data_IF_548114139940
#
_entry.id   IF_548114139940
#
_cell.length_a   1.000
_cell.length_b   1.000
_cell.length_c   1.000
_cell.angle_alpha   90.00
_cell.angle_beta   90.00
_cell.angle_gamma   90.00
#
_symmetry.space_group_name_H-M   'P 1'
#
loop_
_entity.id
_entity.type
_entity.pdbx_description
1 polymer ?
#
# COMPACT_ATOMS: atom_id res chain seq x y z
N UNK A 1 -1.93 8.51 -14.12
CA UNK A 1 -1.82 7.99 -12.82
C UNK A 1 -0.34 8.25 -12.70
N UNK A 2 -0.16 8.50 -11.58
CA UNK A 2 1.70 8.98 -10.58
C UNK A 2 1.64 8.19 -9.45
N UNK A 3 2.66 7.47 -8.95
CA UNK A 3 3.00 6.92 -8.41
C UNK A 3 4.01 7.20 -7.54
N UNK A 4 3.57 7.47 -6.37
CA UNK A 4 5.17 8.22 -5.15
C UNK A 4 4.98 7.17 -4.15
N UNK A 5 5.98 7.27 -3.79
CA UNK A 5 6.73 5.74 -2.60
C UNK A 5 7.14 6.87 -1.55
N UNK A 6 7.09 6.63 -0.63
CA UNK A 6 7.59 6.63 0.94
C UNK A 6 8.33 5.47 1.66
N UNK A 7 9.35 5.80 2.73
CA UNK A 7 9.23 4.29 3.61
C UNK A 7 8.02 4.43 4.71
N UNK A 8 7.69 3.37 4.59
CA UNK A 8 6.36 3.02 5.64
C UNK A 8 6.60 3.26 6.80
N UNK A 9 7.93 2.94 7.84
CA UNK A 9 8.13 3.21 8.99
C UNK A 9 8.43 4.36 8.85
N UNK A 10 8.14 5.76 8.06
CA UNK A 10 8.27 7.45 8.79
C UNK A 10 6.99 7.62 7.50
N UNK A 11 5.97 6.99 7.44
CA UNK A 11 5.18 7.61 6.34
C UNK A 11 4.44 8.68 6.83
N UNK A 12 4.21 9.52 5.91
CA UNK A 12 3.77 10.97 6.08
C UNK A 12 2.09 10.61 6.33
N UNK A 13 2.07 11.74 7.32
CA UNK A 13 0.17 11.69 7.72
C UNK A 13 -1.03 11.53 6.72
N UNK A 14 -0.23 12.21 5.90
CA UNK A 14 -1.50 12.18 4.15
C UNK A 14 -1.51 11.10 3.43
N UNK A 15 -0.09 10.08 3.78
CA UNK A 15 -0.11 9.11 2.89
C UNK A 15 -1.24 8.03 3.29
N UNK A 16 -1.08 7.96 4.90
CA UNK A 16 -1.33 7.45 5.76
C UNK A 16 -3.08 7.50 5.11
N UNK A 17 -3.85 8.54 5.65
CA UNK A 17 -4.84 9.36 5.24
C UNK A 17 -5.67 8.52 3.96
N UNK A 18 -4.73 8.95 2.90
CA UNK A 18 -4.85 8.68 1.64
C UNK A 18 -5.09 7.08 1.66
N UNK A 19 -4.09 6.09 2.22
CA UNK A 19 -4.56 4.67 2.74
C UNK A 19 -6.15 4.42 3.36
N UNK A 20 -6.11 4.63 4.31
CA UNK A 20 -7.66 4.86 4.47
C UNK A 20 -8.94 4.78 4.28
N UNK A 21 -8.90 6.29 3.62
CA UNK A 21 -9.45 6.26 2.48
C UNK A 21 -9.82 5.40 1.65
N UNK A 22 -9.00 4.97 1.18
CA UNK A 22 -8.88 4.11 0.02
C UNK A 22 -9.49 2.99 0.43
N UNK A 23 -9.31 2.20 1.81
CA UNK A 23 -9.43 1.28 2.18
C UNK A 23 -11.00 1.74 2.56
N UNK A 24 -11.13 2.26 3.09
CA UNK A 24 -12.79 2.74 3.07
C UNK A 24 -13.61 2.20 2.08
N UNK A 25 -13.14 2.85 0.65
CA UNK A 25 -14.02 3.03 0.04
C UNK A 25 -13.86 1.70 -0.70
N UNK A 26 -12.77 0.74 -0.80
CA UNK A 26 -12.62 -0.32 -2.22
C UNK A 26 -13.19 -1.35 -1.03
N UNK A 27 -12.86 -1.38 0.58
CA UNK A 27 -13.05 -2.57 1.13
C UNK A 27 -14.25 -2.65 2.62
N UNK A 28 -14.31 -1.35 2.32
CA UNK A 28 -15.49 -0.77 3.83
C UNK A 28 -14.73 -1.10 5.02
N UNK A 29 -13.45 -0.58 4.67
CA UNK A 29 -12.27 -0.85 6.07
C UNK A 29 -12.14 -2.08 6.85
N UNK A 30 -11.28 -3.03 5.86
CA UNK A 30 -11.16 -4.16 6.45
C UNK A 30 -10.19 -3.85 7.16
N UNK A 31 -10.18 -4.58 8.65
CA UNK A 31 -9.35 -4.41 9.36
C UNK A 31 -7.86 -4.75 9.12
N UNK A 32 -8.08 -6.22 8.35
CA UNK A 32 -6.12 -6.68 7.68
C UNK A 32 -6.22 -5.66 7.04
N UNK A 33 -6.19 -5.19 6.37
CA UNK A 33 -5.70 -3.42 5.85
C UNK A 33 -5.20 -2.76 6.20
N UNK A 34 -5.83 -2.39 7.27
CA UNK A 34 -5.41 -0.78 7.90
C UNK A 34 -4.55 -0.66 8.38
N UNK A 35 -3.71 0.24 8.18
CA UNK A 35 -2.32 0.70 8.65
C UNK A 35 -1.42 1.23 9.72
N UNK A 36 -2.96 0.42 11.21
CA UNK A 36 -2.66 0.61 12.40
C UNK A 36 -2.41 -1.24 12.94
N UNK A 37 -2.90 -1.83 11.75
CA UNK A 37 -3.13 -3.01 12.14
C UNK A 37 -1.41 -4.03 10.93
N UNK A 38 -1.32 -3.63 9.72
CA UNK A 38 0.09 -3.72 8.82
C UNK A 38 1.62 -2.54 9.64
N UNK A 39 1.30 -2.05 10.61
CA UNK A 39 2.31 -0.81 11.26
C UNK A 39 2.74 -2.05 12.22
N UNK A 40 2.17 -2.89 12.71
CA UNK A 40 3.49 -3.69 13.87
C UNK A 40 3.80 -4.60 13.16
N UNK A 41 3.24 -5.11 11.74
CA UNK A 41 3.38 -6.12 11.25
C UNK A 41 4.84 -6.33 10.52
N UNK A 42 4.69 -5.11 9.95
CA UNK A 42 5.33 -4.32 9.44
C UNK A 42 7.26 -3.91 10.08
N UNK A 43 6.64 -3.78 11.45
CA UNK A 43 8.09 -3.71 12.87
C UNK A 43 8.61 -4.80 13.31
N UNK A 44 7.73 -6.24 13.09
CA UNK A 44 7.98 -7.34 13.46
C UNK A 44 8.76 -7.98 12.25
N UNK A 45 8.06 -8.03 11.21
CA UNK A 45 8.36 -9.04 9.97
C UNK A 45 8.90 -8.55 8.89
N UNK A 46 8.85 -7.08 8.94
CA UNK A 46 9.98 -6.41 7.93
C UNK A 46 10.92 -6.11 8.32
N UNK A 47 11.78 -5.68 7.32
CA UNK A 47 13.13 -5.34 7.74
C UNK A 47 13.50 -3.45 7.48
N UNK A 48 12.53 -2.89 6.74
CA UNK A 48 12.84 -1.47 7.55
C UNK A 48 12.84 -1.29 5.64
N UNK A 49 13.02 -2.18 5.22
CA UNK A 49 12.92 -1.81 3.63
C UNK A 49 11.34 -1.65 3.14
N UNK A 50 10.13 -1.89 3.63
CA UNK A 50 8.96 -1.39 3.08
C UNK A 50 8.68 -0.34 2.81
N UNK A 51 7.91 0.21 1.15
CA UNK A 51 7.39 1.46 0.93
C UNK A 51 6.19 1.54 0.98
N UNK A 52 5.95 2.49 1.63
CA UNK A 52 4.02 2.76 1.11
C UNK A 52 4.20 3.41 -0.06
N UNK A 53 3.03 2.58 -1.48
CA UNK A 53 3.01 3.54 -2.24
C UNK A 53 1.99 3.75 -2.48
N UNK A 54 1.35 4.91 -3.02
CA UNK A 54 0.33 5.80 -3.24
C UNK A 54 0.03 6.13 -4.81
N UNK A 55 -0.59 5.62 -5.39
CA UNK A 55 -1.06 6.10 -7.01
C UNK A 55 -2.39 6.97 -7.12
N UNK A 56 -1.97 8.27 -8.02
CA UNK A 56 -2.81 8.60 -7.47
C UNK A 56 -3.03 9.51 -9.12
N UNK A 57 -4.84 9.60 -9.49
CA UNK A 57 -5.02 10.34 -10.90
C UNK A 57 -5.97 11.81 -10.51
N UNK A 58 -5.62 12.37 -11.05
CA UNK A 58 -6.13 13.57 -10.86
C UNK A 58 -6.10 14.08 -9.14
N UNK A 59 -5.06 14.29 -8.35
CA UNK A 59 -5.77 14.07 -7.11
C UNK A 59 -5.92 13.30 -6.01
N UNK A 60 -6.59 12.60 -6.71
CA UNK A 60 -7.43 10.83 -6.37
C UNK A 60 -6.70 10.00 -5.96
N UNK A 61 -6.43 9.23 -4.62
CA UNK A 61 -5.83 8.14 -5.03
C UNK A 61 -6.74 6.76 -4.99
N UNK A 62 -6.37 6.32 -6.67
CA UNK A 62 -7.06 4.58 -7.15
C UNK A 62 -5.61 3.82 -6.88
N UNK A 63 -4.91 3.86 -6.22
CA UNK A 63 -4.69 2.34 -5.62
C UNK A 63 -3.17 2.67 -4.56
N UNK A 64 -2.83 1.64 -4.41
CA UNK A 64 -1.63 1.87 -2.86
C UNK A 64 -1.56 0.38 -2.36
N UNK A 65 -0.35 0.18 -2.19
CA UNK A 65 0.47 -0.94 -2.29
C UNK A 65 1.42 -0.75 -0.84
N UNK A 66 2.13 -1.78 -0.32
CA UNK A 66 2.70 -1.86 0.25
C UNK A 66 3.59 -2.96 0.10
N UNK A 67 5.05 -2.28 -0.35
CA UNK A 67 5.91 -3.19 -1.62
C UNK A 67 7.51 -2.93 -0.50
N UNK A 68 8.26 -4.08 -1.41
CA UNK A 68 9.32 -3.90 -0.81
C UNK A 68 10.39 -4.51 -1.69
N UNK A 69 11.87 -3.95 -1.76
CA UNK A 69 12.61 -4.49 -2.77
C UNK A 69 13.18 -5.79 -2.88
N UNK A 70 12.71 -6.48 -4.18
CA UNK A 70 13.09 -7.79 -4.06
C UNK A 70 14.64 -8.04 -4.63
N UNK A 71 14.92 -7.49 -5.66
CA UNK A 71 16.25 -7.55 -6.24
C UNK A 71 16.15 -5.81 -7.18
N UNK A 72 17.65 -5.80 -7.50
CA UNK A 72 17.65 -4.14 -7.91
C UNK A 72 16.80 -3.98 -9.29
N UNK A 73 15.94 -2.93 -8.95
CA UNK A 73 14.90 -2.32 -9.87
C UNK A 73 13.73 -3.44 -10.02
N UNK A 74 13.51 -4.58 -9.14
CA UNK A 74 12.30 -5.29 -9.00
C UNK A 74 12.14 -4.73 -7.39
N UNK A 75 10.12 -4.90 -7.43
CA UNK A 75 9.98 -4.73 -5.99
C UNK A 75 8.70 -6.26 -5.80
N UNK A 76 8.08 -6.38 -4.71
CA UNK A 76 7.17 -7.39 -4.20
C UNK A 76 6.55 -7.11 -3.75
N UNK A 77 4.96 -7.27 -3.18
CA UNK A 77 4.61 -7.19 -1.91
C UNK A 77 5.13 -7.17 -0.94
N UNK A 78 4.77 -6.59 0.06
CA UNK A 78 5.26 -6.89 1.78
C UNK A 78 4.07 -7.96 2.32
N UNK A 79 4.58 -9.24 2.06
CA UNK A 79 3.09 -10.01 2.91
C UNK A 79 3.30 -10.90 3.92
N UNK A 80 3.39 -10.00 5.21
CA UNK A 80 3.53 -10.51 6.79
C UNK A 80 2.85 -12.14 6.58
N UNK A 81 3.68 -13.12 7.21
CA UNK A 81 2.95 -14.51 6.64
C UNK A 81 2.01 -14.66 7.83
N UNK A 82 1.31 -13.84 8.87
CA UNK A 82 0.57 -13.80 9.55
C UNK A 82 -1.03 -12.60 9.09
N UNK A 83 -0.85 -12.43 7.83
CA UNK A 83 -1.68 -11.79 6.95
C UNK A 83 -2.22 -12.43 6.19
N UNK A 84 -3.49 -12.64 6.10
CA UNK A 84 -4.43 -13.36 4.98
C UNK A 84 -4.19 -12.99 3.74
N UNK A 85 -3.79 -11.42 3.27
CA UNK A 85 -4.18 -11.00 2.24
C UNK A 85 -2.81 -10.15 2.20
N UNK A 86 -2.62 -9.95 0.74
CA UNK A 86 -1.51 -8.61 0.70
C UNK A 86 -2.11 -7.72 0.88
N UNK A 87 -1.24 -6.47 0.96
CA UNK A 87 -1.58 -4.73 1.44
C UNK A 87 -1.88 -4.31 -0.07
N UNK A 88 -2.44 -4.59 -0.82
CA UNK A 88 -2.94 -3.78 -2.15
C UNK A 88 -4.45 -3.53 -2.46
N UNK A 89 -4.70 -2.18 -2.58
CA UNK A 89 -5.67 -1.84 -2.91
C UNK A 89 -6.20 -0.59 -4.10
N UNK A 90 -7.04 -0.75 -4.95
CA UNK A 90 -7.49 -0.47 -6.15
C UNK A 90 -8.58 0.07 -6.31
N UNK A 91 -9.05 1.03 -6.42
CA UNK A 91 -10.32 1.77 -6.80
C UNK A 91 -11.32 1.03 -8.22
N UNK A 92 -12.22 0.23 -7.75
CA UNK A 92 -13.24 -0.70 -8.90
C UNK A 92 -13.81 0.19 -9.98
N UNK A 93 -13.12 -0.55 -11.58
CA UNK A 93 -13.05 -0.29 -12.55
C UNK A 93 -11.80 0.27 -13.30
N UNK A 94 -10.73 0.67 -11.56
CA UNK A 94 -9.36 0.93 -12.69
C UNK A 94 -8.74 0.01 -13.36
N UNK A 95 -8.21 -0.08 -14.73
CA UNK A 95 -7.66 -0.78 -15.48
C UNK A 95 -5.72 -1.26 -14.54
N UNK A 96 -6.03 -2.72 -14.29
CA UNK A 96 -4.84 -3.24 -13.60
C UNK A 96 -3.74 -2.80 -14.25
N UNK A 97 -3.60 -2.89 -15.51
CA UNK A 97 -2.79 -2.94 -16.66
C UNK A 97 -1.57 -1.13 -16.54
N UNK A 98 -2.36 -0.28 -16.34
CA UNK A 98 -2.23 1.27 -16.56
C UNK A 98 -2.08 1.56 -14.91
N UNK A 99 -2.19 0.50 -13.91
CA UNK A 99 -1.69 0.65 -12.36
C UNK A 99 -0.72 0.05 -12.24
N UNK A 100 0.08 -1.28 -12.78
CA UNK A 100 0.84 -1.89 -12.78
C UNK A 100 1.88 -2.04 -13.73
N UNK A 101 1.89 -1.20 -14.75
CA UNK A 101 2.89 -0.86 -15.90
C UNK A 101 3.72 0.60 -15.41
#
# INVERSE_FOLDING_TARGET
MNWSFCAYSSAPKDALDSWHKLNIQVTKNVPALDHKFLGPLSNYFGNGSELLGICSDKDECIAAALVRPLHFGIWTMFVPGQACLSPFLISPGINTKEVMA
#
